data_IF_866751290275
#
_entry.id   IF_866751290275
#
_cell.length_a   1.000
_cell.length_b   1.000
_cell.length_c   1.000
_cell.angle_alpha   90.00
_cell.angle_beta   90.00
_cell.angle_gamma   90.00
#
_symmetry.space_group_name_H-M   'P 1'
#
loop_
_entity.id
_entity.type
_entity.pdbx_description
1 polymer ?
#
# COMPACT_ATOMS: atom_id res chain seq x y z
N UNK A 1 -43.17 -21.55 -54.05
CA UNK A 1 -44.56 -21.58 -52.83
C UNK A 1 -43.63 -20.87 -51.28
N UNK A 2 -43.69 -19.78 -50.84
CA UNK A 2 -44.46 -19.17 -49.14
C UNK A 2 -43.36 -19.88 -48.21
N UNK A 3 -42.77 -19.01 -47.54
CA UNK A 3 -43.41 -17.82 -46.82
C UNK A 3 -42.70 -17.15 -45.79
N UNK A 4 -42.76 -15.57 -45.73
CA UNK A 4 -42.21 -14.91 -44.73
C UNK A 4 -42.62 -15.14 -42.84
N UNK A 5 -41.93 -14.94 -42.09
CA UNK A 5 -42.44 -14.39 -40.50
C UNK A 5 -41.26 -13.98 -40.19
N UNK A 6 -40.98 -12.52 -39.83
CA UNK A 6 -40.87 -11.83 -38.94
C UNK A 6 -41.14 -12.24 -37.38
N UNK A 7 -40.32 -12.10 -36.20
CA UNK A 7 -40.74 -11.68 -35.24
C UNK A 7 -39.52 -10.96 -34.80
N UNK A 8 -39.18 -9.71 -34.46
CA UNK A 8 -38.15 -9.18 -33.64
C UNK A 8 -38.47 -9.61 -32.29
N UNK A 9 -37.74 -10.00 -31.50
CA UNK A 9 -37.42 -9.29 -29.76
C UNK A 9 -36.12 -9.21 -29.07
N UNK A 10 -36.39 -7.66 -29.32
CA UNK A 10 -35.38 -7.03 -28.43
C UNK A 10 -34.89 -7.98 -26.97
N UNK A 11 -33.49 -8.40 -26.78
CA UNK A 11 -32.95 -8.82 -25.34
C UNK A 11 -32.73 -7.38 -24.83
N UNK A 12 -34.12 -7.21 -23.96
CA UNK A 12 -33.89 -6.37 -22.79
C UNK A 12 -32.77 -6.64 -21.58
N UNK A 13 -32.10 -5.79 -21.36
CA UNK A 13 -30.99 -5.87 -20.19
C UNK A 13 -32.11 -6.63 -18.81
N UNK A 14 -31.96 -7.06 -18.49
CA UNK A 14 -32.68 -7.12 -16.80
C UNK A 14 -32.19 -5.98 -16.07
N UNK A 15 -33.06 -5.13 -15.46
CA UNK A 15 -33.15 -4.20 -15.24
C UNK A 15 -32.41 -4.15 -13.42
N UNK A 16 -31.60 -3.07 -12.97
CA UNK A 16 -30.87 -3.19 -11.17
C UNK A 16 -32.29 -4.35 -10.68
N UNK A 17 -31.55 -5.17 -9.96
CA UNK A 17 -32.11 -5.81 -9.24
C UNK A 17 -31.68 -5.24 -7.41
N UNK A 18 -32.24 -4.35 -6.74
CA UNK A 18 -32.30 -3.95 -5.52
C UNK A 18 -31.75 -4.90 -4.61
N UNK A 19 -31.62 -5.82 -4.79
CA UNK A 19 -31.42 -7.05 -3.46
C UNK A 19 -29.69 -7.41 -3.05
N UNK A 20 -29.32 -6.97 -4.12
CA UNK A 20 -27.61 -7.34 -3.98
C UNK A 20 -26.70 -6.80 -2.83
N UNK A 21 -27.06 -5.50 -2.23
CA UNK A 21 -26.70 -4.15 -1.85
C UNK A 21 -26.52 -4.87 0.26
N UNK A 22 -27.23 -5.65 0.08
CA UNK A 22 -27.56 -5.76 2.19
C UNK A 22 -27.01 -7.07 2.68
N UNK A 23 -26.25 -7.80 2.15
CA UNK A 23 -25.38 -8.76 2.27
C UNK A 23 -24.26 -8.54 2.42
N UNK A 24 -23.72 -7.92 2.49
CA UNK A 24 -22.01 -6.78 3.12
C UNK A 24 -22.03 -6.70 4.15
N UNK A 25 -23.17 -6.16 4.96
CA UNK A 25 -22.93 -5.48 6.12
C UNK A 25 -23.36 -6.42 7.52
N UNK A 26 -23.78 -7.39 7.10
CA UNK A 26 -24.08 -8.55 8.28
C UNK A 26 -23.31 -9.41 8.82
N UNK A 27 -21.76 -9.75 8.68
CA UNK A 27 -21.03 -10.39 8.86
C UNK A 27 -19.50 -9.21 9.62
N UNK A 28 -20.03 -8.14 10.20
CA UNK A 28 -19.04 -7.55 11.17
C UNK A 28 -19.34 -8.54 12.96
N UNK A 29 -18.74 -9.15 13.63
CA UNK A 29 -18.78 -9.82 14.60
C UNK A 29 -19.63 -8.95 15.61
N UNK A 30 -20.73 -9.35 16.13
CA UNK A 30 -21.97 -8.34 17.40
C UNK A 30 -20.81 -8.08 18.61
N UNK A 31 -19.71 -8.23 18.52
CA UNK A 31 -18.66 -7.98 19.37
C UNK A 31 -18.52 -6.31 19.92
N UNK A 32 -19.00 -5.69 19.41
CA UNK A 32 -18.32 -4.41 18.75
C UNK A 32 -19.31 -3.23 19.31
N UNK A 33 -20.21 -3.91 20.09
CA UNK A 33 -21.20 -3.10 20.60
C UNK A 33 -20.01 -2.15 22.22
N UNK A 34 -19.80 -1.29 21.50
CA UNK A 34 -19.18 -0.34 23.09
C UNK A 34 -19.98 0.19 23.66
N UNK A 35 -20.83 -0.48 24.63
CA UNK A 35 -21.15 0.02 25.45
C UNK A 35 -20.16 0.08 26.88
N UNK A 36 -20.00 1.86 26.36
CA UNK A 36 -19.42 2.44 27.20
C UNK A 36 -19.64 3.92 27.90
N UNK A 37 -19.82 4.08 28.46
CA UNK A 37 -20.20 6.01 29.31
C UNK A 37 -19.59 6.43 27.96
N UNK A 38 -19.82 8.07 27.91
CA UNK A 38 -19.06 8.44 27.07
C UNK A 38 -17.75 8.77 28.23
N UNK A 39 -16.91 8.43 28.65
CA UNK A 39 -15.63 8.80 29.68
C UNK A 39 -15.14 9.87 29.22
N UNK A 40 -15.29 11.17 29.47
CA UNK A 40 -14.67 12.66 28.96
C UNK A 40 -12.95 12.05 29.37
N UNK A 41 -12.22 11.88 28.24
CA UNK A 41 -10.74 11.39 28.18
C UNK A 41 -10.25 12.56 28.63
N UNK A 42 -9.56 13.17 29.59
CA UNK A 42 -8.57 14.25 30.10
C UNK A 42 -7.60 13.46 28.75
N UNK A 43 -7.57 15.08 27.99
CA UNK A 43 -5.44 14.81 27.32
C UNK A 43 -4.64 14.78 27.87
N UNK A 44 -4.05 14.50 28.94
CA UNK A 44 -2.89 14.39 29.78
C UNK A 44 -1.52 14.25 28.52
N UNK A 45 -0.98 15.50 28.51
CA UNK A 45 0.49 15.57 27.48
C UNK A 45 1.70 14.83 27.56
N UNK A 46 0.86 13.41 28.00
CA UNK A 46 2.49 12.50 28.48
C UNK A 46 2.29 11.04 28.40
N UNK A 47 2.44 10.85 26.70
CA UNK A 47 2.68 9.53 25.99
C UNK A 47 3.83 9.16 25.42
N UNK A 48 5.28 9.29 26.19
CA UNK A 48 5.96 8.42 25.97
C UNK A 48 5.89 6.90 25.62
N UNK A 49 5.32 6.37 24.61
CA UNK A 49 5.63 5.03 24.06
C UNK A 49 6.55 5.20 23.04
N UNK A 50 7.68 4.25 24.09
CA UNK A 50 8.86 4.30 23.38
C UNK A 50 8.95 2.59 23.29
N UNK A 51 8.76 1.85 22.04
CA UNK A 51 8.87 0.43 22.04
C UNK A 51 10.51 0.48 21.85
N UNK A 52 10.78 -0.24 23.02
CA UNK A 52 12.49 -0.58 23.01
C UNK A 52 12.07 -2.01 22.92
N UNK A 53 12.83 -2.28 21.06
CA UNK A 53 13.90 -2.70 20.89
C UNK A 53 15.26 -2.75 21.34
N UNK A 54 16.14 -3.19 21.82
CA UNK A 54 17.04 -3.24 22.71
C UNK A 54 17.59 -1.49 22.75
N UNK A 55 17.47 -0.81 23.65
CA UNK A 55 17.90 0.06 24.20
C UNK A 55 19.80 0.92 23.62
N UNK A 56 20.18 -0.31 23.31
CA UNK A 56 21.40 0.16 22.35
C UNK A 56 21.90 -0.41 21.30
N UNK A 57 20.75 0.13 20.58
CA UNK A 57 20.47 -0.04 19.32
C UNK A 57 19.68 0.64 18.58
N UNK A 58 20.27 1.97 17.71
CA UNK A 58 19.51 2.76 17.14
C UNK A 58 18.98 2.34 16.29
N UNK A 59 17.63 2.31 15.68
CA UNK A 59 17.57 2.04 14.17
C UNK A 59 18.24 2.76 13.21
N UNK A 60 18.93 2.27 12.33
CA UNK A 60 19.51 2.93 10.93
C UNK A 60 18.85 2.99 9.71
N UNK A 61 18.86 3.76 9.16
CA UNK A 61 18.32 4.09 7.71
C UNK A 61 19.19 2.79 6.75
N UNK A 62 18.18 1.98 5.90
CA UNK A 62 18.71 0.89 5.29
C UNK A 62 19.86 0.96 4.18
N UNK A 63 21.02 0.41 3.83
CA UNK A 63 21.50 0.95 2.47
C UNK A 63 21.22 0.66 1.30
N UNK A 64 19.87 -0.39 1.05
CA UNK A 64 19.21 -1.16 -0.31
C UNK A 64 17.89 -0.78 0.20
N UNK A 65 17.08 -0.89 -1.07
CA UNK A 65 15.86 -0.75 -1.36
C UNK A 65 15.94 -2.41 -1.65
N UNK A 66 14.70 -3.42 -1.39
CA UNK A 66 14.61 -4.64 -1.58
C UNK A 66 13.44 -4.81 -2.94
N UNK A 67 13.71 -5.80 -4.10
CA UNK A 67 13.07 -6.01 -4.97
C UNK A 67 12.41 -6.93 -4.64
N UNK A 68 11.03 -7.85 -4.23
CA UNK A 68 10.11 -8.21 -4.19
C UNK A 68 10.25 -9.65 -5.51
N UNK A 69 10.05 -8.87 -6.73
CA UNK A 69 9.82 -9.75 -7.86
C UNK A 69 11.40 -10.76 -7.89
N UNK A 70 12.35 -10.14 -7.69
CA UNK A 70 13.07 -11.42 -7.37
C UNK A 70 12.91 -12.89 -6.78
N UNK A 71 11.89 -12.82 -5.63
CA UNK A 71 11.59 -13.87 -4.66
C UNK A 71 9.87 -14.43 -5.39
N UNK A 72 9.79 -13.51 -5.86
CA UNK A 72 8.41 -14.32 -6.33
C UNK A 72 8.18 -15.62 -6.94
N UNK A 73 7.54 -16.60 -6.56
CA UNK A 73 7.53 -17.77 -7.51
C UNK A 73 7.16 -17.77 -8.65
N UNK A 74 6.09 -16.91 -9.34
CA UNK A 74 5.45 -16.64 -10.44
C UNK A 74 6.20 -15.45 -11.11
N UNK A 75 6.78 -15.00 -11.84
CA UNK A 75 6.91 -13.69 -12.05
C UNK A 75 5.75 -12.82 -12.66
N UNK A 76 5.74 -11.65 -12.33
CA UNK A 76 4.50 -10.44 -12.97
C UNK A 76 5.30 -10.84 -14.37
N UNK A 77 3.66 -10.87 -15.26
CA UNK A 77 3.83 -10.81 -16.55
C UNK A 77 4.33 -9.25 -17.16
N UNK A 78 5.12 -9.50 -18.36
CA UNK A 78 5.74 -8.07 -18.77
C UNK A 78 4.68 -7.13 -19.23
N UNK A 79 5.16 -5.49 -18.84
CA UNK A 79 3.70 -5.00 -19.59
C UNK A 79 3.90 -4.93 -20.86
N UNK A 80 2.59 -4.76 -21.71
CA UNK A 80 2.68 -4.91 -23.08
C UNK A 80 3.02 -3.29 -23.85
N UNK A 81 3.16 -3.01 -25.05
CA UNK A 81 3.26 -1.70 -25.32
C UNK A 81 1.34 -1.38 -26.02
N UNK A 82 0.64 -1.00 -26.04
CA UNK A 82 -0.61 -0.19 -26.02
C UNK A 82 -1.13 -0.81 -27.55
N UNK A 83 -0.21 -0.56 -28.88
CA UNK A 83 -0.23 -0.82 -29.73
C UNK A 83 -0.13 -2.25 -30.94
N UNK A 84 0.87 -2.78 -30.25
CA UNK A 84 1.72 -3.84 -30.57
C UNK A 84 1.05 -4.99 -29.69
N UNK A 85 0.70 -5.09 -28.51
CA UNK A 85 0.30 -5.81 -27.76
C UNK A 85 1.53 -6.75 -27.07
N UNK A 86 3.12 -6.56 -27.87
CA UNK A 86 3.80 -7.21 -27.22
C UNK A 86 4.57 -6.64 -26.25
N UNK A 87 5.52 -7.53 -25.35
CA UNK A 87 6.15 -7.27 -24.04
C UNK A 87 6.88 -5.54 -24.72
N UNK A 88 6.95 -4.36 -23.78
CA UNK A 88 7.73 -3.36 -24.31
C UNK A 88 9.18 -3.41 -24.17
N UNK A 89 10.05 -3.17 -24.50
CA UNK A 89 11.67 -2.82 -24.57
C UNK A 89 11.80 -0.96 -23.48
N UNK A 90 13.07 -1.57 -23.65
CA UNK A 90 13.60 0.03 -22.48
C UNK A 90 13.07 1.35 -23.46
N UNK A 91 13.86 0.95 -25.10
CA UNK A 91 13.86 1.66 -25.77
C UNK A 91 12.49 2.73 -25.85
N UNK A 92 11.15 1.51 -25.70
CA UNK A 92 10.28 2.22 -26.06
C UNK A 92 9.45 3.58 -25.08
N UNK A 93 10.26 3.20 -23.25
CA UNK A 93 10.02 3.97 -22.17
C UNK A 93 10.93 4.97 -22.19
N UNK A 94 11.90 5.23 -23.25
CA UNK A 94 13.23 6.34 -23.16
C UNK A 94 12.48 7.81 -23.45
N UNK A 95 11.51 7.71 -24.12
CA UNK A 95 10.58 9.30 -24.30
C UNK A 95 9.97 9.68 -22.77
N UNK A 96 9.71 8.31 -21.91
CA UNK A 96 8.74 8.71 -20.71
C UNK A 96 9.69 9.29 -19.58
N UNK A 97 10.54 8.09 -19.15
CA UNK A 97 10.95 7.90 -18.06
C UNK A 97 12.77 8.20 -18.58
N UNK A 98 13.58 8.69 -17.14
CA UNK A 98 15.22 8.68 -16.67
C UNK A 98 15.40 7.45 -17.15
N UNK A 99 16.67 6.88 -17.78
CA UNK A 99 17.14 5.67 -18.20
C UNK A 99 17.14 4.91 -16.89
N UNK A 100 17.67 5.32 -15.85
CA UNK A 100 17.79 4.85 -14.07
C UNK A 100 16.78 4.33 -13.97
N UNK A 101 15.34 4.76 -14.15
CA UNK A 101 14.11 4.61 -13.39
C UNK A 101 13.67 3.07 -14.60
N UNK A 102 13.92 3.35 -15.33
CA UNK A 102 13.94 2.13 -16.83
C UNK A 102 14.76 0.92 -16.03
N UNK A 103 16.04 1.46 -15.49
CA UNK A 103 17.07 0.39 -15.37
C UNK A 103 16.81 -0.25 -13.96
N UNK A 104 15.98 0.25 -13.08
CA UNK A 104 15.41 0.02 -12.11
C UNK A 104 13.98 -0.95 -12.37
N UNK A 105 12.90 -0.27 -13.16
CA UNK A 105 11.66 -0.67 -13.63
C UNK A 105 12.00 -2.38 -14.32
N UNK A 106 13.36 -2.70 -15.17
CA UNK A 106 13.84 -3.97 -15.86
C UNK A 106 14.55 -4.85 -14.76
N UNK A 107 14.88 -4.44 -13.57
CA UNK A 107 16.11 -5.56 -12.90
C UNK A 107 15.36 -6.50 -12.05
N UNK A 108 16.08 -7.44 -12.16
CA UNK A 108 15.88 -8.53 -11.52
C UNK A 108 16.74 -9.03 -10.24
N UNK A 109 17.81 -8.21 -9.80
CA UNK A 109 18.38 -7.83 -8.60
C UNK A 109 17.56 -7.75 -6.99
N UNK A 110 17.87 -8.70 -6.15
CA UNK A 110 17.23 -8.79 -5.23
C UNK A 110 17.13 -7.27 -4.15
N UNK A 111 18.38 -6.63 -4.46
CA UNK A 111 18.63 -5.43 -3.57
C UNK A 111 19.35 -4.65 -4.63
N UNK A 112 18.95 -3.13 -4.29
CA UNK A 112 19.18 -2.14 -5.06
C UNK A 112 20.06 -1.19 -4.79
N UNK A 113 21.11 -0.64 -4.21
CA UNK A 113 22.22 0.26 -3.42
C UNK A 113 20.97 1.21 -3.63
N UNK A 114 20.84 2.01 -2.36
CA UNK A 114 19.95 3.54 -2.34
C UNK A 114 21.63 4.51 -2.58
N UNK A 115 21.19 5.43 -3.22
CA UNK A 115 22.48 6.22 -3.60
C UNK A 115 22.60 6.97 -2.20
N UNK A 116 23.68 7.51 -1.93
CA UNK A 116 23.94 8.70 -0.77
C UNK A 116 23.51 9.39 -0.63
N UNK A 117 22.99 10.49 -1.72
CA UNK A 117 22.48 11.57 -1.88
C UNK A 117 20.94 11.74 -1.44
N UNK A 118 19.78 10.64 -1.68
CA UNK A 118 19.22 10.14 -1.18
C UNK A 118 18.78 9.23 -0.43
N UNK A 119 20.24 8.78 0.34
CA UNK A 119 20.04 8.84 1.75
C UNK A 119 20.03 10.04 2.97
N UNK A 120 20.73 10.36 2.19
CA UNK A 120 21.20 12.01 2.99
C UNK A 120 19.66 13.14 2.98
N UNK A 121 19.14 12.71 2.10
CA UNK A 121 17.95 13.88 2.24
C UNK A 121 17.07 12.68 3.20
N UNK A 122 16.93 11.51 2.93
CA UNK A 122 16.04 10.55 4.11
C UNK A 122 16.32 10.52 5.16
N UNK A 123 18.02 11.11 6.12
CA UNK A 123 18.08 11.75 7.31
C UNK A 123 16.91 12.52 7.48
N UNK A 124 16.50 13.39 6.84
CA UNK A 124 15.52 14.70 7.73
C UNK A 124 14.48 14.19 8.33
N UNK A 125 13.92 12.75 8.24
CA UNK A 125 12.68 12.03 8.41
C UNK A 125 12.54 10.62 8.77
N UNK A 126 13.84 9.74 8.63
CA UNK A 126 13.92 8.74 8.54
C UNK A 126 15.11 8.06 9.52
N UNK A 127 14.94 6.89 10.39
CA UNK A 127 13.99 6.42 10.45
C UNK A 127 12.63 6.85 11.19
N UNK A 128 11.28 6.30 10.29
CA UNK A 128 9.58 6.26 10.99
C UNK A 128 9.82 5.95 12.04
N UNK A 129 8.76 6.11 13.25
CA UNK A 129 8.80 5.16 14.55
C UNK A 129 7.70 4.32 14.23
N UNK A 130 7.90 2.83 14.75
CA UNK A 130 7.27 1.87 14.69
C UNK A 130 6.44 1.84 16.33
N UNK A 131 5.50 1.77 16.14
CA UNK A 131 4.20 2.16 17.69
C UNK A 131 3.61 1.02 17.69
N UNK A 132 3.67 1.07 19.10
CA UNK A 132 2.62 -0.46 19.98
C UNK A 132 1.31 0.63 20.35
N UNK A 133 0.07 0.19 19.99
CA UNK A 133 -1.25 0.64 20.20
C UNK A 133 -1.98 0.00 21.42
N UNK A 134 -0.94 0.61 22.34
CA UNK A 134 -1.44 -0.21 23.75
C UNK A 134 -3.24 -0.21 23.93
N UNK A 135 -3.79 0.77 23.43
CA UNK A 135 -5.14 1.33 23.98
C UNK A 135 -6.10 0.83 23.11
N UNK A 136 -5.72 0.32 21.87
CA UNK A 136 -6.31 -0.17 20.65
C UNK A 136 -6.49 -1.85 20.98
N UNK A 137 -5.36 -1.81 21.71
CA UNK A 137 -5.06 -3.63 21.88
C UNK A 137 -6.38 -3.68 23.41
N UNK A 138 -5.83 -2.68 24.38
CA UNK A 138 -7.09 -2.99 25.59
C UNK A 138 -8.82 -2.60 25.00
N UNK A 139 -8.71 -1.72 24.36
CA UNK A 139 -10.05 -1.86 23.66
C UNK A 139 -10.83 -3.09 22.69
N UNK A 140 -9.64 -3.85 22.38
CA UNK A 140 -10.64 -4.64 21.20
C UNK A 140 -10.14 -6.38 22.00
N UNK A 141 -10.03 -5.77 23.31
CA UNK A 141 -9.86 -7.06 24.38
C UNK A 141 -8.95 -8.35 23.35
N UNK A 142 -7.85 -7.62 22.82
CA UNK A 142 -7.00 -9.07 22.17
C UNK A 142 -5.55 -9.23 22.65
N UNK A 143 -5.77 -11.03 22.40
CA UNK A 143 -4.15 -11.26 22.58
C UNK A 143 -3.09 -10.94 22.01
N UNK A 144 -3.11 -10.27 20.66
CA UNK A 144 -2.22 -9.99 19.98
C UNK A 144 -2.15 -8.56 19.90
N UNK A 145 -0.90 -7.99 19.91
CA UNK A 145 -0.23 -7.51 20.00
C UNK A 145 0.37 -6.30 18.39
N UNK A 146 -0.59 -5.28 18.97
CA UNK A 146 -0.65 -4.03 17.48
C UNK A 146 0.12 -3.32 16.88
N UNK A 147 1.04 -3.24 16.52
CA UNK A 147 2.01 -2.46 16.05
C UNK A 147 1.53 -1.84 14.43
N UNK A 148 2.03 -0.09 14.18
CA UNK A 148 2.03 0.62 13.20
C UNK A 148 3.08 1.46 12.80
N UNK A 149 3.76 0.75 11.18
CA UNK A 149 4.73 1.89 11.39
C UNK A 149 4.12 3.46 10.96
N UNK A 150 4.77 4.29 11.64
CA UNK A 150 3.98 5.89 11.36
C UNK A 150 4.87 6.61 10.39
N UNK A 151 4.55 6.56 9.27
CA UNK A 151 5.23 7.42 8.25
C UNK A 151 4.47 8.54 7.84
N UNK A 152 3.89 9.04 8.79
CA UNK A 152 3.22 10.39 8.79
C UNK A 152 4.60 11.46 9.12
N UNK A 153 5.43 10.70 10.17
CA UNK A 153 6.37 11.66 10.37
C UNK A 153 7.25 13.07 8.87
N UNK A 154 7.22 12.73 7.90
CA UNK A 154 7.77 13.14 6.79
C UNK A 154 7.36 14.86 6.48
N UNK A 155 8.15 15.98 5.59
CA UNK A 155 7.26 16.90 5.77
C UNK A 155 6.13 16.97 5.41
N UNK A 156 5.75 15.85 4.31
CA UNK A 156 4.31 15.63 3.44
C UNK A 156 3.29 14.76 3.92
N UNK A 157 3.42 14.50 5.21
CA UNK A 157 3.06 13.79 6.06
C UNK A 157 2.50 12.40 5.59
N UNK A 158 2.93 11.41 5.14
CA UNK A 158 3.25 10.45 4.29
C UNK A 158 4.22 9.53 3.93
N UNK A 159 3.97 8.23 3.33
CA UNK A 159 4.99 7.72 2.64
C UNK A 159 5.30 8.38 1.29
N UNK A 160 4.85 9.23 0.51
CA UNK A 160 5.23 9.29 -0.61
C UNK A 160 6.33 9.81 -1.08
N UNK A 161 6.67 10.60 0.15
CA UNK A 161 8.36 11.51 -0.16
C UNK A 161 9.58 10.40 -0.47
N UNK A 162 9.18 8.83 0.28
CA UNK A 162 10.10 7.74 -0.04
C UNK A 162 10.09 7.22 -1.81
N UNK A 163 9.24 7.74 -2.20
CA UNK A 163 9.93 7.24 -4.33
C UNK A 163 9.78 8.34 -4.83
N UNK A 164 9.09 9.68 -4.25
CA UNK A 164 9.36 11.15 -4.80
C UNK A 164 11.20 11.42 -4.96
N UNK A 165 11.54 11.38 -3.90
CA UNK A 165 12.68 11.71 -3.80
C UNK A 165 14.03 11.19 -4.15
N UNK A 166 14.08 9.67 -4.46
CA UNK A 166 14.53 8.98 -5.25
C UNK A 166 14.04 9.66 -7.24
N UNK A 167 13.27 10.11 -7.64
CA UNK A 167 12.78 10.17 -8.46
C UNK A 167 12.83 11.97 -8.98
N UNK A 168 13.08 12.28 -8.42
CA UNK A 168 13.23 13.86 -8.58
C UNK A 168 14.35 14.28 -9.13
#
# INVERSE_FOLDING_TARGET
>A
MKGVSSISSVNSFPTTSPYFYSQVEKQWPKRFALSTKPMHMRHSNGCKVRATLDANKSIEIPHQWYNLVADLPIKPPPPLHPKTFEPIKPEDLSPLFPDELIRQEVTTDRFIDIPDEVRDVYKLWRPTPLIRAKRLEKLLDTPARIYYKYEGVSPAGSHKPNSAVPQA
#
